data_IF_724012138659
#
_entry.id   IF_724012138659
#
_cell.length_a   1.000
_cell.length_b   1.000
_cell.length_c   1.000
_cell.angle_alpha   90.00
_cell.angle_beta   90.00
_cell.angle_gamma   90.00
#
_symmetry.space_group_name_H-M   'P 1'
#
loop_
_entity.id
_entity.type
_entity.pdbx_description
1 polymer ?
#
# COMPACT_ATOMS: atom_id res chain seq x y z
N UNK A 1 -29.00 -53.00 10.99
CA UNK A 1 -28.88 -52.11 11.79
C UNK A 1 -27.76 -51.07 11.09
N UNK A 2 -26.73 -51.38 10.41
CA UNK A 2 -25.35 -50.56 9.79
C UNK A 2 -25.86 -49.49 9.12
N UNK A 3 -26.87 -48.99 8.81
CA UNK A 3 -26.75 -48.28 7.76
C UNK A 3 -26.83 -46.40 8.31
N UNK A 4 -27.99 -46.67 9.21
CA UNK A 4 -27.84 -45.08 10.09
C UNK A 4 -26.10 -44.62 10.51
N UNK A 5 -25.37 -45.34 10.91
CA UNK A 5 -24.22 -44.58 11.30
C UNK A 5 -23.40 -43.91 10.23
N UNK A 6 -23.31 -45.03 9.12
CA UNK A 6 -22.73 -44.20 7.69
C UNK A 6 -23.10 -43.27 7.25
N UNK A 7 -24.61 -42.94 7.39
CA UNK A 7 -24.86 -41.44 6.59
C UNK A 7 -24.52 -40.81 7.48
N UNK A 8 -24.55 -40.73 8.70
CA UNK A 8 -24.26 -39.69 9.90
C UNK A 8 -22.88 -39.23 9.77
N UNK A 9 -21.77 -40.16 9.67
CA UNK A 9 -20.47 -39.92 9.33
C UNK A 9 -20.00 -39.32 8.03
N UNK A 10 -20.89 -39.90 7.12
CA UNK A 10 -20.80 -39.20 5.85
C UNK A 10 -21.31 -37.64 5.56
N UNK A 11 -21.96 -37.38 6.11
CA UNK A 11 -22.81 -36.16 6.97
C UNK A 11 -22.01 -35.19 7.25
N UNK A 12 -21.49 -35.63 8.64
CA UNK A 12 -20.70 -35.03 9.26
C UNK A 12 -19.08 -34.57 8.52
N UNK A 13 -18.39 -35.54 7.64
CA UNK A 13 -17.31 -35.18 6.96
C UNK A 13 -17.61 -34.10 5.84
N UNK A 14 -18.75 -34.51 5.04
CA UNK A 14 -19.41 -33.56 4.25
C UNK A 14 -19.73 -31.77 4.67
N UNK A 15 -20.43 -31.83 5.99
CA UNK A 15 -20.29 -30.25 6.31
C UNK A 15 -18.84 -30.24 7.03
N UNK A 16 -18.22 -30.84 7.64
CA UNK A 16 -16.63 -30.35 7.35
C UNK A 16 -15.60 -30.23 6.16
N UNK A 17 -15.69 -31.05 5.40
CA UNK A 17 -15.46 -30.67 3.94
C UNK A 17 -16.17 -29.48 3.68
N UNK A 18 -17.37 -29.31 3.51
CA UNK A 18 -18.27 -27.66 3.12
C UNK A 18 -17.80 -26.48 4.57
N UNK A 19 -17.27 -26.92 5.62
CA UNK A 19 -16.91 -25.53 6.15
C UNK A 19 -15.18 -25.44 5.75
N UNK A 20 -14.86 -26.11 5.56
CA UNK A 20 -12.90 -25.85 4.81
C UNK A 20 -13.18 -25.29 3.41
N UNK A 21 -14.10 -26.31 2.40
CA UNK A 21 -14.24 -25.29 0.98
C UNK A 21 -15.05 -23.95 1.33
N UNK A 22 -16.16 -23.46 2.38
CA UNK A 22 -16.58 -22.21 2.32
C UNK A 22 -15.21 -21.69 2.65
N UNK A 23 -14.72 -21.67 3.75
CA UNK A 23 -13.46 -20.77 4.45
C UNK A 23 -12.21 -20.44 3.00
N UNK A 24 -12.20 -21.49 2.47
CA UNK A 24 -11.00 -21.72 1.26
C UNK A 24 -11.72 -20.80 -0.30
N UNK A 25 -13.30 -20.91 -0.64
CA UNK A 25 -13.68 -20.02 -1.94
C UNK A 25 -14.20 -18.99 -1.68
N UNK A 26 -14.14 -18.16 -0.37
CA UNK A 26 -14.96 -16.76 -0.56
C UNK A 26 -14.47 -15.95 -0.50
N UNK A 27 -13.16 -15.47 0.16
CA UNK A 27 -12.74 -14.22 0.18
C UNK A 27 -11.13 -13.50 -0.19
N UNK A 28 -10.27 -14.27 -0.54
CA UNK A 28 -9.14 -13.91 -0.68
C UNK A 28 -8.92 -13.60 -2.12
N UNK A 29 -8.84 -14.71 -2.88
CA UNK A 29 -8.77 -14.71 -5.00
C UNK A 29 -9.32 -12.98 -5.19
N UNK A 30 -10.64 -12.85 -4.62
CA UNK A 30 -11.60 -11.66 -5.16
C UNK A 30 -10.38 -10.02 -4.79
N UNK A 31 -9.27 -10.52 -3.70
CA UNK A 31 -8.19 -9.39 -3.10
C UNK A 31 -7.17 -9.52 -4.10
N UNK A 32 -6.49 -10.78 -4.57
CA UNK A 32 -5.25 -11.34 -4.23
C UNK A 32 -4.67 -10.73 -5.86
N UNK A 33 -5.78 -11.44 -7.03
CA UNK A 33 -5.83 -11.25 -8.06
C UNK A 33 -6.08 -9.93 -8.44
N UNK A 34 -6.51 -9.05 -7.90
CA UNK A 34 -6.87 -7.77 -8.48
C UNK A 34 -5.35 -6.88 -8.47
N UNK A 35 -4.98 -7.22 -6.93
CA UNK A 35 -3.61 -6.68 -6.38
C UNK A 35 -2.56 -7.33 -7.20
N UNK A 36 -2.30 -8.39 -7.69
CA UNK A 36 -1.11 -8.65 -8.35
C UNK A 36 -1.24 -8.31 -10.01
N UNK A 37 -2.40 -8.42 -10.24
CA UNK A 37 -2.60 -7.90 -11.87
C UNK A 37 -2.15 -6.52 -11.47
N UNK A 38 -2.79 -5.55 -10.28
CA UNK A 38 -2.33 -4.15 -10.64
C UNK A 38 -0.50 -4.39 -10.63
N UNK A 39 0.16 -4.73 -9.48
CA UNK A 39 1.66 -5.01 -9.71
C UNK A 39 2.22 -5.42 -10.85
N UNK A 40 1.60 -6.37 -11.41
CA UNK A 40 2.33 -6.32 -13.13
C UNK A 40 1.81 -5.53 -14.14
N UNK A 41 0.66 -4.49 -14.06
CA UNK A 41 0.68 -3.56 -15.19
C UNK A 41 1.04 -2.44 -14.43
N UNK A 42 1.60 -1.96 -13.14
CA UNK A 42 2.62 -1.39 -12.72
C UNK A 42 4.35 -1.57 -13.36
N UNK A 43 4.53 -2.84 -12.91
CA UNK A 43 5.66 -3.03 -14.16
C UNK A 43 5.87 -3.04 -15.57
N UNK A 44 4.79 -3.35 -16.69
CA UNK A 44 4.75 -2.89 -17.66
C UNK A 44 4.54 -1.64 -17.92
N UNK A 45 4.12 -0.71 -16.64
CA UNK A 45 4.03 0.83 -17.35
C UNK A 45 5.41 1.31 -16.91
N UNK A 46 7.08 0.46 -15.78
CA UNK A 46 7.59 0.83 -16.15
C UNK A 46 8.53 0.55 -16.80
N UNK A 47 8.42 -0.61 -17.83
CA UNK A 47 9.30 -0.76 -19.02
C UNK A 47 8.84 0.46 -20.14
N UNK A 48 7.75 0.81 -19.73
CA UNK A 48 7.06 1.75 -21.45
C UNK A 48 7.95 3.28 -20.83
N UNK A 49 7.87 3.77 -22.67
CA UNK A 49 8.81 4.46 -22.73
C UNK A 49 8.27 6.08 -22.48
N UNK A 50 7.09 6.29 -21.75
CA UNK A 50 6.10 7.27 -21.57
C UNK A 50 6.18 7.13 -20.36
N UNK A 51 5.54 6.15 -20.01
CA UNK A 51 5.23 6.25 -18.04
C UNK A 51 6.59 5.67 -16.95
N UNK A 52 7.64 5.42 -17.72
CA UNK A 52 9.11 4.97 -16.77
C UNK A 52 8.96 6.01 -16.17
N UNK A 53 9.50 6.02 -14.80
CA UNK A 53 10.25 6.60 -13.74
C UNK A 53 11.90 6.46 -14.12
N UNK A 54 12.17 5.18 -14.51
CA UNK A 54 13.57 5.09 -15.03
C UNK A 54 14.35 6.09 -16.46
N UNK A 55 15.35 6.28 -16.45
CA UNK A 55 16.51 6.97 -17.87
C UNK A 55 16.25 5.62 -18.55
N UNK A 56 16.70 5.88 -19.65
CA UNK A 56 16.86 5.00 -20.68
C UNK A 56 17.45 3.93 -20.22
N UNK A 57 18.54 3.52 -19.71
CA UNK A 57 19.50 2.69 -19.31
C UNK A 57 18.86 1.86 -18.51
N UNK A 58 18.55 2.28 -17.65
CA UNK A 58 18.16 1.81 -16.47
C UNK A 58 16.49 1.08 -16.78
N UNK A 59 15.95 1.37 -17.70
CA UNK A 59 14.28 0.77 -18.29
C UNK A 59 14.67 -0.02 -18.80
N UNK A 60 15.75 -0.23 -19.75
CA UNK A 60 16.27 -1.20 -20.67
C UNK A 60 16.51 -2.52 -19.77
N UNK A 61 17.24 -2.16 -18.25
CA UNK A 61 17.56 -3.72 -17.55
C UNK A 61 16.54 -3.69 -16.35
N UNK A 62 15.53 -2.61 -16.08
CA UNK A 62 14.54 -3.20 -15.35
C UNK A 62 13.33 -4.26 -15.84
N UNK A 63 13.43 -5.17 -14.95
CA UNK A 63 12.66 -6.25 -14.65
C UNK A 63 11.55 -6.14 -14.16
N UNK A 64 11.06 -5.99 -13.28
CA UNK A 64 10.23 -5.81 -12.45
C UNK A 64 10.35 -5.34 -11.25
N UNK A 65 9.23 -4.81 -10.15
CA UNK A 65 9.60 -4.42 -9.08
C UNK A 65 9.99 -5.57 -7.61
N UNK A 66 10.16 -5.62 -6.76
CA UNK A 66 9.78 -6.37 -5.59
C UNK A 66 8.89 -6.21 -4.71
N UNK A 67 8.10 -7.52 -3.76
CA UNK A 67 7.14 -6.77 -3.19
C UNK A 67 6.84 -8.08 -2.21
N UNK A 68 6.81 -7.20 -0.86
CA UNK A 68 6.13 -8.36 0.12
C UNK A 68 4.96 -9.29 -0.37
N UNK A 69 4.89 -10.30 0.60
CA UNK A 69 3.99 -11.13 0.21
C UNK A 69 2.71 -10.58 0.56
N UNK A 70 0.87 -10.52 -0.04
CA UNK A 70 0.13 -9.85 0.51
C UNK A 70 -0.29 -10.50 1.71
N UNK A 71 -0.32 -9.95 2.31
CA UNK A 71 -0.90 -9.98 3.94
C UNK A 71 -2.58 -9.19 4.34
N UNK A 72 -3.37 -9.76 4.72
CA UNK A 72 -4.50 -9.03 5.15
C UNK A 72 -4.63 -8.11 6.47
N UNK A 73 -3.10 -8.52 7.08
CA UNK A 73 -3.65 -8.04 8.34
C UNK A 73 -3.58 -6.28 8.10
N UNK A 74 -2.37 -6.29 7.17
CA UNK A 74 -2.10 -5.20 6.56
C UNK A 74 -3.14 -4.20 5.95
N UNK A 75 -4.43 -4.82 5.77
CA UNK A 75 -5.58 -3.79 5.49
C UNK A 75 -6.50 -3.90 6.38
N UNK A 76 -6.16 -2.00 6.67
CA UNK A 76 -6.71 -1.61 8.46
C UNK A 76 -7.85 -1.05 7.57
N UNK A 77 -9.21 -1.36 7.96
CA UNK A 77 -10.12 -0.30 8.04
C UNK A 77 -10.58 0.31 9.28
N UNK A 78 -10.38 1.58 8.55
CA UNK A 78 -10.35 2.70 9.79
C UNK A 78 -11.70 3.70 9.83
N UNK A 79 -11.69 4.66 10.67
CA UNK A 79 -12.77 5.76 11.02
C UNK A 79 -11.61 6.64 10.67
N UNK A 80 -12.81 7.64 9.64
CA UNK A 80 -11.56 9.06 9.46
C UNK A 80 -12.15 9.96 10.29
N UNK A 81 -11.64 10.44 11.45
CA UNK A 81 -11.79 12.14 12.26
C UNK A 81 -11.56 12.81 11.04
N UNK A 82 -12.37 13.61 10.71
CA UNK A 82 -12.18 15.20 9.70
C UNK A 82 -11.39 16.29 10.78
N UNK A 83 -10.41 16.63 9.92
CA UNK A 83 -9.63 17.81 10.92
C UNK A 83 -10.43 19.20 10.04
N UNK A 84 -10.80 20.16 11.18
CA UNK A 84 -11.70 21.12 11.45
C UNK A 84 -11.24 22.24 12.25
N UNK A 85 -10.73 23.27 11.88
CA UNK A 85 -10.67 23.89 10.48
C UNK A 85 -10.06 23.25 9.47
N UNK A 86 -10.17 22.91 8.54
CA UNK A 86 -9.76 22.34 7.41
C UNK A 86 -8.20 23.30 7.41
N UNK A 87 -6.60 23.13 7.90
CA UNK A 87 -5.37 23.18 7.49
C UNK A 87 -4.55 22.76 6.46
N UNK A 88 -3.77 23.79 5.87
CA UNK A 88 -3.43 23.98 4.94
C UNK A 88 -1.44 23.22 5.36
N UNK A 89 -1.17 22.26 4.54
CA UNK A 89 0.60 22.08 4.91
C UNK A 89 0.92 22.06 3.82
N UNK A 90 1.90 22.88 3.69
CA UNK A 90 2.92 23.24 2.97
C UNK A 90 3.77 21.80 3.09
N UNK A 91 3.75 20.98 2.00
CA UNK A 91 4.50 19.58 2.01
C UNK A 91 5.54 20.01 1.54
N UNK A 92 6.77 19.17 2.42
CA UNK A 92 8.21 19.61 1.83
C UNK A 92 8.35 18.63 0.67
N UNK A 93 9.17 18.95 -0.35
CA UNK A 93 9.87 18.43 -1.49
C UNK A 93 10.98 17.85 -1.47
N UNK A 94 11.44 16.83 -2.18
CA UNK A 94 12.78 16.49 -2.06
C UNK A 94 13.93 17.64 -2.52
N UNK A 95 13.77 18.39 -3.45
CA UNK A 95 14.24 19.51 -3.81
C UNK A 95 14.52 20.73 -2.99
N UNK A 96 13.90 20.82 -1.92
CA UNK A 96 13.51 21.70 -1.04
C UNK A 96 12.41 22.98 -1.13
N UNK A 97 12.09 22.70 -2.30
CA UNK A 97 10.31 23.20 -2.89
C UNK A 97 9.24 22.83 -1.68
N UNK A 98 7.64 23.71 -1.85
CA UNK A 98 6.84 22.99 -1.16
C UNK A 98 5.70 22.92 -2.22
N UNK A 99 5.03 21.68 -1.77
CA UNK A 99 3.30 21.77 -2.26
C UNK A 99 2.19 21.71 -1.48
N UNK A 100 1.40 22.26 -1.96
CA UNK A 100 0.16 22.50 -0.40
C UNK A 100 -1.12 21.21 -0.59
N UNK A 101 -1.26 20.75 0.49
CA UNK A 101 -2.23 19.80 0.77
C UNK A 101 -2.90 20.57 1.89
N UNK A 102 -4.25 19.95 1.84
CA UNK A 102 -4.83 19.94 2.73
C UNK A 102 -4.64 18.59 4.09
N UNK A 103 -5.01 18.97 5.66
CA UNK A 103 -4.54 18.09 6.43
C UNK A 103 -6.25 17.45 6.36
N UNK A 104 -6.94 16.32 6.02
CA UNK A 104 -7.96 16.40 5.62
C UNK A 104 -8.43 15.48 6.75
N UNK A 105 -7.98 14.24 7.50
CA UNK A 105 -8.47 13.58 8.08
C UNK A 105 -7.48 13.21 8.92
N UNK A 106 -7.73 12.43 10.00
CA UNK A 106 -7.09 11.58 11.36
C UNK A 106 -7.46 10.23 11.48
N UNK A 107 -6.64 9.30 10.60
CA UNK A 107 -6.81 7.64 11.15
C UNK A 107 -6.30 6.94 12.69
N UNK A 108 -6.72 6.96 13.49
CA UNK A 108 -6.26 6.40 14.95
C UNK A 108 -6.66 4.83 14.32
N UNK A 109 -5.56 4.02 14.65
CA UNK A 109 -5.39 2.55 13.98
C UNK A 109 -4.87 1.64 14.75
N UNK A 110 -4.59 0.47 14.58
CA UNK A 110 -3.86 -0.76 15.48
C UNK A 110 -3.24 -1.79 14.43
N UNK A 111 -1.61 -1.60 14.54
CA UNK A 111 -1.43 -2.39 13.59
C UNK A 111 -0.10 -3.60 15.07
N UNK A 112 -0.27 -4.93 14.48
CA UNK A 112 0.36 -5.74 15.26
C UNK A 112 0.80 -5.04 16.70
N UNK A 113 -0.27 -5.28 17.64
CA UNK A 113 -1.06 -4.90 18.83
C UNK A 113 -0.64 -3.16 19.14
N UNK A 114 -0.45 -2.47 18.73
CA UNK A 114 0.11 -1.17 18.70
C UNK A 114 -0.50 -0.06 18.33
N UNK A 115 -0.71 1.20 19.18
CA UNK A 115 -1.58 1.99 18.43
C UNK A 115 -1.07 2.83 17.49
N UNK A 116 -1.63 3.27 16.18
CA UNK A 116 -0.55 4.10 15.04
C UNK A 116 -1.68 4.92 14.87
N UNK A 117 -1.25 5.86 14.29
CA UNK A 117 -2.02 7.57 13.88
C UNK A 117 -1.33 7.69 12.03
N UNK A 118 -1.76 8.19 11.42
CA UNK A 118 -1.86 8.40 10.09
C UNK A 118 -2.71 9.77 9.72
N UNK A 119 -2.14 10.73 9.62
CA UNK A 119 -3.32 11.79 8.95
C UNK A 119 -3.15 11.44 7.28
N UNK A 120 -4.25 12.01 6.71
CA UNK A 120 -4.32 12.05 5.45
C UNK A 120 -4.75 13.07 4.33
N UNK A 121 -4.11 13.19 3.58
CA UNK A 121 -3.96 14.36 2.75
C UNK A 121 -4.65 14.53 1.77
N UNK A 122 -5.58 15.60 1.27
CA UNK A 122 -5.96 15.98 -0.04
C UNK A 122 -5.30 16.94 -0.78
N UNK A 123 -4.93 16.56 -1.96
CA UNK A 123 -3.82 17.93 -2.84
C UNK A 123 -4.92 19.27 -3.16
N UNK A 124 -4.68 19.90 -2.80
CA UNK A 124 -5.54 21.29 -3.27
C UNK A 124 -5.20 21.75 -4.65
N UNK A 125 -4.67 21.07 -5.61
CA UNK A 125 -5.08 21.40 -6.68
C UNK A 125 -5.34 20.22 -7.86
N UNK A 126 -6.13 19.02 -7.21
CA UNK A 126 -6.38 18.16 -7.78
C UNK A 126 -7.33 17.65 -7.32
N UNK A 127 -8.94 17.39 -8.16
CA UNK A 127 -9.86 16.64 -7.36
C UNK A 127 -9.92 15.23 -7.93
N UNK A 128 -8.76 14.48 -6.90
CA UNK A 128 -8.70 13.31 -6.93
C UNK A 128 -9.89 12.40 -6.05
N UNK A 129 -10.37 11.36 -6.49
CA UNK A 129 -11.07 10.57 -5.53
C UNK A 129 -10.06 9.51 -4.69
N UNK A 130 -9.15 10.44 -4.19
CA UNK A 130 -8.09 10.10 -3.18
C UNK A 130 -7.43 10.59 -1.96
N UNK A 131 -7.12 10.48 -1.09
CA UNK A 131 -6.43 10.89 0.08
C UNK A 131 -5.11 10.19 0.15
N UNK A 132 -3.76 11.08 -0.36
CA UNK A 132 -3.09 10.58 -0.24
C UNK A 132 -2.26 10.38 0.95
N UNK A 133 -1.42 9.65 1.27
CA UNK A 133 -0.99 9.13 3.12
C UNK A 133 0.59 8.93 2.75
N UNK A 134 1.10 10.11 2.68
CA UNK A 134 2.93 9.71 2.76
C UNK A 134 3.19 9.70 3.99
N UNK A 135 4.04 8.03 3.99
CA UNK A 135 4.27 7.91 5.84
C UNK A 135 5.98 7.12 5.58
N UNK A 136 6.36 6.82 6.80
CA UNK A 136 7.52 5.99 7.43
C UNK A 136 7.00 4.99 8.33
N UNK A 137 8.05 3.96 8.46
CA UNK A 137 8.01 2.88 9.34
C UNK A 137 9.32 2.20 9.62
N UNK A 138 9.40 1.30 10.55
CA UNK A 138 10.56 0.30 10.42
C UNK A 138 11.16 -0.37 9.57
N UNK A 139 10.94 -0.46 8.12
CA UNK A 139 11.13 -1.14 7.34
C UNK A 139 12.04 -0.19 6.61
N UNK A 140 11.87 1.04 6.23
CA UNK A 140 12.71 2.42 5.35
C UNK A 140 14.26 2.58 5.60
N UNK A 141 14.94 2.17 4.95
CA UNK A 141 16.52 2.08 4.82
C UNK A 141 17.09 1.00 5.23
N UNK A 142 16.43 -0.34 5.35
CA UNK A 142 16.63 -1.67 5.66
C UNK A 142 16.02 -2.40 4.10
N UNK A 143 14.77 -2.66 4.09
CA UNK A 143 14.07 -3.44 3.27
C UNK A 143 12.73 -2.57 2.01
N UNK A 144 12.98 -1.61 2.95
CA UNK A 144 11.68 -0.55 1.56
C UNK A 144 12.50 0.79 1.85
N UNK A 145 12.11 1.58 0.68
CA UNK A 145 13.37 2.63 -0.05
C UNK A 145 12.77 4.03 1.41
N UNK A 146 14.43 4.40 1.85
CA UNK A 146 14.47 5.08 2.80
C UNK A 146 13.80 6.51 3.02
N UNK A 147 13.23 7.23 2.21
CA UNK A 147 12.39 8.24 1.64
C UNK A 147 11.30 8.03 2.63
N UNK A 148 10.96 6.99 2.71
CA UNK A 148 9.57 6.57 2.96
C UNK A 148 8.74 6.05 1.88
N UNK A 149 7.21 6.02 1.95
CA UNK A 149 6.21 5.01 1.09
C UNK A 149 5.38 5.86 1.22
N UNK A 150 4.39 5.79 -0.03
CA UNK A 150 3.36 6.34 -0.27
C UNK A 150 2.03 5.25 -0.28
N UNK A 151 1.04 5.67 0.41
CA UNK A 151 -0.06 4.76 0.24
C UNK A 151 -1.71 6.03 -0.78
N UNK A 152 -2.44 5.93 -1.71
CA UNK A 152 -3.02 5.91 -1.95
C UNK A 152 -4.48 6.13 -1.76
N UNK A 153 -5.07 6.44 -0.92
CA UNK A 153 -6.55 5.40 -0.33
C UNK A 153 -7.58 6.14 -0.92
N UNK A 154 -8.49 5.37 -1.73
CA UNK A 154 -9.86 5.43 -2.41
C UNK A 154 -10.67 6.37 -1.47
N UNK A 155 -11.24 7.81 -2.00
CA UNK A 155 -11.84 8.29 -0.84
C UNK A 155 -13.25 9.17 -1.75
N UNK A 156 -14.31 8.93 -0.67
CA UNK A 156 -15.30 9.75 -1.68
C UNK A 156 -15.55 10.84 -0.71
N UNK A 157 -15.91 11.92 -0.94
CA UNK A 157 -16.61 13.15 0.10
C UNK A 157 -17.48 12.94 1.08
N UNK A 158 -17.52 13.00 2.33
CA UNK A 158 -18.19 12.81 3.47
C UNK A 158 -18.03 10.88 3.77
N UNK A 159 -17.35 10.39 3.36
CA UNK A 159 -17.17 8.91 3.99
C UNK A 159 -16.48 8.91 5.46
N UNK A 160 -16.91 8.49 6.30
CA UNK A 160 -16.69 8.50 7.69
C UNK A 160 -15.73 7.04 7.94
N UNK A 161 -15.52 6.51 6.71
CA UNK A 161 -14.39 4.82 6.86
C UNK A 161 -13.81 5.24 5.47
N UNK A 162 -12.14 4.66 5.37
CA UNK A 162 -11.68 4.15 5.02
C UNK A 162 -10.81 3.15 5.09
N UNK A 163 -10.44 2.53 4.16
CA UNK A 163 -9.12 1.27 4.14
C UNK A 163 -7.78 1.37 3.84
N UNK A 164 -7.25 1.60 4.70
CA UNK A 164 -5.67 2.00 4.91
C UNK A 164 -5.22 0.23 4.25
N UNK A 165 -4.44 0.06 2.83
CA UNK A 165 -4.23 -1.35 2.58
C UNK A 165 -2.67 -1.35 2.14
N UNK A 166 -2.08 -1.22 3.08
CA UNK A 166 0.04 -1.27 3.11
C UNK A 166 0.09 -1.97 1.84
N UNK A 167 -0.30 -3.05 1.72
CA UNK A 167 -0.14 -4.38 0.39
C UNK A 167 -0.05 -3.70 -1.03
N UNK A 168 -0.67 -2.24 -0.86
CA UNK A 168 -0.32 -1.30 -2.03
C UNK A 168 0.57 -0.20 -1.85
N UNK A 169 0.81 -0.09 -0.74
CA UNK A 169 1.99 1.17 -0.52
C UNK A 169 3.10 0.95 -1.38
N UNK A 170 3.77 1.56 -1.84
CA UNK A 170 4.22 2.23 -3.14
C UNK A 170 5.86 3.03 -3.10
N UNK A 171 7.12 2.74 -3.48
CA UNK A 171 7.85 4.00 -3.56
C UNK A 171 7.48 4.87 -4.33
N UNK A 172 8.02 6.40 -3.75
CA UNK A 172 8.16 7.20 -5.10
C UNK A 172 8.89 7.52 -6.20
N UNK A 173 8.52 8.26 -6.80
CA UNK A 173 9.64 7.91 -8.36
C UNK A 173 10.58 8.03 -7.91
N UNK A 174 11.60 8.89 -7.31
CA UNK A 174 12.77 9.93 -6.29
C UNK A 174 13.32 8.70 -6.60
N UNK A 175 12.95 7.24 -5.84
CA UNK A 175 13.20 6.14 -5.49
C UNK A 175 14.08 5.52 -6.65
N UNK A 176 13.50 5.75 -7.86
CA UNK A 176 14.19 5.00 -9.00
C UNK A 176 14.85 5.81 -9.32
N UNK A 177 14.42 7.46 -9.86
CA UNK A 177 15.52 8.38 -10.38
C UNK A 177 15.47 9.85 -9.92
N UNK A 178 16.86 10.37 -8.84
CA UNK A 178 16.89 11.40 -8.15
C UNK A 178 16.15 12.32 -9.21
N UNK A 179 16.15 12.71 -10.32
CA UNK A 179 15.60 13.73 -10.58
C UNK A 179 14.26 13.97 -10.13
N UNK A 180 13.59 13.19 -9.94
CA UNK A 180 11.61 13.33 -9.30
C UNK A 180 11.54 13.89 -8.60
N UNK A 181 10.77 15.19 -8.57
CA UNK A 181 10.79 16.03 -7.03
C UNK A 181 9.29 15.30 -6.36
N UNK A 182 9.69 14.78 -4.92
CA UNK A 182 8.74 13.93 -4.62
C UNK A 182 8.34 14.61 -3.09
N UNK A 183 7.06 14.51 -2.89
CA UNK A 183 7.12 14.58 -1.36
C UNK A 183 7.53 14.05 -0.73
N UNK A 184 8.17 14.19 0.63
CA UNK A 184 8.80 13.98 2.09
C UNK A 184 7.61 13.82 2.81
N UNK A 185 7.18 12.61 3.79
CA UNK A 185 6.26 12.01 4.48
C UNK A 185 6.86 13.35 6.08
N UNK A 186 5.38 13.71 6.17
CA UNK A 186 5.50 14.41 7.52
C UNK A 186 5.95 13.80 8.58
N UNK A 187 6.91 14.52 9.56
CA UNK A 187 6.90 14.17 10.61
C UNK A 187 6.24 12.87 11.94
N UNK A 188 4.76 13.80 11.66
CA UNK A 188 3.43 12.74 11.86
C UNK A 188 2.90 11.52 11.59
N UNK A 189 3.37 11.60 10.58
CA UNK A 189 3.07 10.19 9.49
C UNK A 189 4.46 9.29 9.29
N UNK A 190 4.93 9.37 11.04
CA UNK A 190 5.81 8.08 11.12
C UNK A 190 5.15 7.26 11.57
N UNK A 191 5.13 5.98 11.54
CA UNK A 191 4.79 4.56 12.23
C UNK A 191 5.81 3.93 13.20
N UNK A 192 5.15 3.43 14.30
CA UNK A 192 6.16 2.81 15.55
C UNK A 192 6.47 1.67 15.05
N UNK A 193 5.50 0.67 14.09
CA UNK A 193 6.08 -0.78 13.66
C UNK A 193 6.48 -1.14 12.65
N UNK A 194 6.62 -1.97 11.93
CA UNK A 194 7.65 -2.62 11.09
C UNK A 194 5.97 -2.84 9.78
N UNK A 195 6.19 -1.91 8.25
CA UNK A 195 5.05 -2.60 7.32
C UNK A 195 5.91 -3.11 6.76
N UNK A 196 6.02 -4.20 7.24
CA UNK A 196 6.06 -5.82 6.00
C UNK A 196 5.27 -6.35 4.92
N UNK A 197 4.62 -4.98 3.99
CA UNK A 197 3.40 -5.07 3.12
C UNK A 197 4.07 -4.12 1.95
N UNK A 198 3.38 -4.56 0.62
CA UNK A 198 3.90 -3.27 0.04
C UNK A 198 4.82 -3.68 -0.61
N UNK A 199 5.81 -2.29 -1.51
CA UNK A 199 6.57 -2.18 -2.52
C UNK A 199 8.13 -2.39 -1.28
N UNK A 200 9.01 -3.30 -1.40
CA UNK A 200 10.24 -3.07 -1.17
C UNK A 200 11.27 -2.55 -2.19
N UNK A 201 12.52 -1.99 -1.36
CA UNK A 201 13.74 -1.20 -1.73
C UNK A 201 13.94 -1.77 -3.13
N UNK A 202 13.88 -1.06 -3.94
CA UNK A 202 14.59 -1.33 -5.23
C UNK A 202 16.09 -1.54 -5.39
N UNK A 203 16.27 -2.08 -5.22
CA UNK A 203 18.03 -2.01 -6.13
C UNK A 203 18.44 -1.77 -7.77
N UNK A 204 19.16 -0.80 -7.87
CA UNK A 204 19.32 -0.93 -9.12
C UNK A 204 20.81 -2.54 -9.30
N UNK A 205 20.39 -3.15 -10.45
CA UNK A 205 21.23 -4.02 -11.33
C UNK A 205 22.05 -2.97 -12.22
N UNK A 206 23.28 -2.96 -11.27
CA UNK A 206 24.58 -2.30 -11.64
C UNK A 206 25.40 -3.73 -12.51
N UNK A 207 25.89 -3.51 -13.87
CA UNK A 207 26.27 -4.43 -14.30
C UNK A 207 27.25 -4.51 -13.83
N UNK A 208 27.98 -5.72 -13.38
CA UNK A 208 29.36 -5.82 -13.02
C UNK A 208 30.38 -5.81 -14.33
N UNK A 209 30.96 -4.51 -14.73
CA UNK A 209 31.63 -5.15 -15.35
C UNK A 209 33.57 -5.39 -14.87
N UNK A 210 33.21 -6.58 -15.92
CA UNK A 210 34.78 -7.74 -15.48
C UNK A 210 35.28 -7.15 -16.44
#
# INVERSE_FOLDING_TARGET
MQRPIKLIIIAGIALVLFYFVRESFMSDDNYLIPLQKEREDKDLSFRSRTNSPFEEADRRMFSNLVYYEPNLDYRVKVKLEEIEPKDTLHMPMTNGSTEAYLRYAIANFELHGEPQRLTLYKKVKEQEEKLFVPFTDKTNGFDTYGGGRYLDVPFKEGATTATLDFNRAYSPFCAYNPEYVCPVPPKENRLSVAVEAGEKNYEKVHPVVE
#
